data_IF_634698757878
#
_entry.id   IF_634698757878
#
_cell.length_a   1.000
_cell.length_b   1.000
_cell.length_c   1.000
_cell.angle_alpha   90.00
_cell.angle_beta   90.00
_cell.angle_gamma   90.00
#
_symmetry.space_group_name_H-M   'P 1'
#
loop_
_entity.id
_entity.type
_entity.pdbx_description
1 polymer ?
#
# COMPACT_ATOMS: atom_id res chain seq x y z
N UNK A 1 5.21 -15.14 -8.98
CA UNK A 1 4.73 -15.11 -7.50
C UNK A 1 5.11 -15.62 -6.84
N UNK A 2 5.29 -15.06 -5.53
CA UNK A 2 6.10 -16.16 -4.66
C UNK A 2 4.63 -16.40 -3.89
N UNK A 3 3.39 -16.48 -3.71
CA UNK A 3 2.64 -17.02 -3.77
C UNK A 3 2.29 -17.71 -2.07
N UNK A 4 3.14 -18.34 -1.47
CA UNK A 4 3.93 -18.85 -0.22
C UNK A 4 3.80 -17.84 0.63
N UNK A 5 4.77 -16.96 0.38
CA UNK A 5 5.10 -15.85 1.23
C UNK A 5 3.99 -14.66 1.70
N UNK A 6 3.52 -14.50 0.01
CA UNK A 6 2.38 -13.08 0.15
C UNK A 6 0.99 -14.19 0.95
N UNK A 7 1.07 -15.37 0.72
CA UNK A 7 -0.21 -16.13 1.67
C UNK A 7 0.02 -15.58 3.40
N UNK A 8 1.53 -15.95 3.62
CA UNK A 8 1.54 -15.60 5.00
C UNK A 8 1.63 -14.37 5.58
N UNK A 9 1.99 -12.96 4.48
CA UNK A 9 1.67 -11.76 4.90
C UNK A 9 0.50 -11.09 4.94
N UNK A 10 -0.42 -11.85 4.04
CA UNK A 10 -1.63 -11.12 3.73
C UNK A 10 -2.94 -11.75 4.96
N UNK A 11 -3.55 -10.34 4.56
CA UNK A 11 -4.78 -10.65 5.40
C UNK A 11 -5.68 -11.39 4.41
N UNK A 12 -7.13 -11.81 4.96
CA UNK A 12 -8.36 -12.64 4.07
C UNK A 12 -9.46 -10.99 4.60
N UNK A 13 -9.12 -10.42 3.19
CA UNK A 13 -10.55 -9.30 3.28
C UNK A 13 -11.82 -9.58 2.90
N UNK A 14 -12.40 -11.11 2.88
CA UNK A 14 -13.47 -11.60 2.78
C UNK A 14 -13.45 -11.48 4.58
N UNK A 15 -12.64 -11.31 5.26
CA UNK A 15 -13.44 -12.06 6.87
C UNK A 15 -13.06 -10.43 7.64
N UNK A 16 -11.87 -9.78 7.60
CA UNK A 16 -11.06 -8.52 8.38
C UNK A 16 -11.00 -7.27 7.28
N UNK A 17 -10.67 -6.11 7.90
CA UNK A 17 -10.79 -4.61 7.38
C UNK A 17 -9.08 -4.76 6.73
N UNK A 18 -8.76 -4.09 6.17
CA UNK A 18 -7.38 -4.20 5.60
C UNK A 18 -6.65 -2.79 6.93
N UNK A 19 -5.68 -2.59 7.31
CA UNK A 19 -5.33 -1.74 8.16
C UNK A 19 -5.74 -0.43 7.74
N UNK A 20 -5.98 0.79 9.00
CA UNK A 20 -6.37 1.64 8.78
C UNK A 20 -5.49 2.92 7.76
N UNK A 21 -6.62 3.77 7.03
CA UNK A 21 -5.79 4.95 6.38
C UNK A 21 -4.67 5.13 6.84
N UNK A 22 -4.45 5.59 8.18
CA UNK A 22 -3.62 6.29 9.15
C UNK A 22 -2.51 5.82 9.20
N UNK A 23 -2.86 3.86 9.30
CA UNK A 23 -1.55 3.37 8.98
C UNK A 23 -0.09 3.16 9.14
N UNK A 24 0.75 3.92 9.59
CA UNK A 24 2.00 4.02 8.96
C UNK A 24 2.84 2.53 8.17
N UNK A 25 3.63 2.72 7.07
CA UNK A 25 4.27 1.65 7.02
C UNK A 25 6.30 2.31 6.73
N UNK A 26 6.77 1.81 7.50
CA UNK A 26 7.77 2.42 7.61
C UNK A 26 7.78 3.91 8.26
N UNK A 27 8.73 4.15 8.26
CA UNK A 27 9.21 5.92 8.85
C UNK A 27 8.76 6.88 7.73
N UNK A 28 8.52 6.17 6.65
CA UNK A 28 8.09 7.80 5.41
C UNK A 28 6.69 7.60 5.36
N UNK A 29 6.18 6.78 5.30
CA UNK A 29 4.90 6.53 4.90
C UNK A 29 3.90 6.59 6.01
N UNK A 30 3.22 7.87 6.33
CA UNK A 30 2.11 7.89 7.69
C UNK A 30 0.97 7.96 7.02
N UNK A 31 0.71 7.92 5.57
CA UNK A 31 -1.09 7.09 5.60
C UNK A 31 -0.90 6.47 4.44
N UNK A 32 -1.95 5.93 3.86
CA UNK A 32 -2.60 5.25 2.91
C UNK A 32 -1.48 3.64 2.69
N UNK A 33 -0.24 4.00 2.96
CA UNK A 33 0.67 2.89 2.27
C UNK A 33 0.06 1.49 3.13
N UNK A 34 0.47 1.36 4.43
CA UNK A 34 0.19 0.01 4.68
C UNK A 34 -1.24 -0.92 4.36
N UNK A 35 -2.47 0.16 4.25
CA UNK A 35 -3.68 -0.15 3.67
C UNK A 35 -3.72 -0.48 1.99
N UNK A 36 -3.40 -0.10 1.89
CA UNK A 36 -3.00 -0.35 -0.36
C UNK A 36 -1.96 -1.83 -0.21
N UNK A 37 -0.99 -1.75 0.46
CA UNK A 37 -0.18 -3.27 1.14
C UNK A 37 -0.93 -4.76 1.06
N UNK A 38 -1.77 -3.83 2.16
CA UNK A 38 -2.60 -5.19 2.15
C UNK A 38 -3.46 -5.25 1.43
N UNK A 39 -4.32 -4.81 0.59
CA UNK A 39 -5.56 -4.74 -0.42
C UNK A 39 -4.44 -5.64 -1.80
N UNK A 40 -3.61 -4.59 -1.86
CA UNK A 40 -2.59 -5.20 -2.92
C UNK A 40 -1.86 -7.23 -3.09
N UNK A 41 -1.99 -7.41 -1.44
CA UNK A 41 -1.96 -8.57 -1.26
C UNK A 41 -2.91 -9.90 -1.53
N UNK A 42 -3.56 -9.24 -1.02
CA UNK A 42 -5.12 -9.87 -1.17
C UNK A 42 -5.68 -9.77 -2.03
N UNK A 43 -5.67 -9.07 -3.01
CA UNK A 43 -6.10 -9.15 -4.39
C UNK A 43 -5.11 -9.83 -5.07
N UNK A 44 -4.37 -10.13 -5.32
CA UNK A 44 -3.07 -11.45 -5.31
C UNK A 44 -3.55 -12.69 -5.07
N UNK A 45 -3.99 -12.61 -4.07
CA UNK A 45 -4.55 -14.13 -3.52
C UNK A 45 -5.83 -14.43 -3.61
N UNK A 46 -6.77 -13.48 -4.39
CA UNK A 46 -8.21 -13.47 -4.81
C UNK A 46 -9.09 -13.45 -3.51
N UNK A 47 -8.18 -12.49 -2.24
CA UNK A 47 -9.29 -12.52 -1.08
C UNK A 47 -9.31 -11.14 -0.89
N UNK A 48 -9.61 -10.04 -1.68
CA UNK A 48 -9.67 -8.85 -1.68
C UNK A 48 -11.22 -8.57 -0.73
N UNK A 49 -12.03 -9.22 -1.28
CA UNK A 49 -13.65 -8.69 -1.31
C UNK A 49 -13.98 -7.57 -1.55
N UNK A 50 -14.43 -6.65 -0.78
CA UNK A 50 -15.06 -5.60 -1.93
C UNK A 50 -14.01 -4.40 -1.96
N UNK A 51 -12.39 -4.81 -1.33
CA UNK A 51 -11.41 -3.73 -1.73
C UNK A 51 -10.82 -3.86 -2.91
N UNK A 52 -10.69 -2.32 -3.08
CA UNK A 52 -9.74 -2.81 -4.50
C UNK A 52 -8.12 -2.24 -4.10
N UNK A 53 -7.05 -2.51 -5.10
CA UNK A 53 -6.06 -2.08 -4.77
C UNK A 53 -5.96 -1.03 -6.08
N UNK A 54 -5.41 0.25 -6.23
CA UNK A 54 -5.04 1.18 -7.20
C UNK A 54 -6.47 1.78 -7.13
N UNK A 55 -7.38 1.86 -5.98
CA UNK A 55 -8.56 2.39 -5.93
C UNK A 55 -8.32 4.67 -5.84
N UNK A 56 -9.35 4.78 -6.03
CA UNK A 56 -9.47 6.58 -6.17
C UNK A 56 -8.23 7.21 -4.83
N UNK A 57 -8.43 6.48 -3.82
CA UNK A 57 -7.66 6.85 -2.58
C UNK A 57 -6.33 6.50 -2.86
N UNK A 58 -6.23 5.24 -3.28
CA UNK A 58 -4.76 4.76 -3.21
C UNK A 58 -4.04 5.76 -4.60
N UNK A 59 -4.75 6.36 -5.80
CA UNK A 59 -4.12 6.90 -6.42
C UNK A 59 -3.64 8.14 -5.74
N UNK A 60 -4.53 9.04 -5.06
CA UNK A 60 -3.74 10.37 -4.38
C UNK A 60 -2.34 9.71 -3.76
N UNK A 61 -2.66 8.72 -3.49
CA UNK A 61 -1.06 8.34 -2.90
C UNK A 61 0.04 8.13 -3.75
N UNK A 62 -0.41 7.16 -5.16
CA UNK A 62 0.37 7.35 -6.24
C UNK A 62 0.63 8.57 -6.72
N UNK A 63 -0.13 9.28 -7.30
CA UNK A 63 0.04 11.39 -7.58
C UNK A 63 1.12 11.72 -6.63
N UNK A 64 0.87 11.70 -4.96
CA UNK A 64 2.06 12.14 -4.33
C UNK A 64 2.73 11.87 -3.88
N UNK A 65 3.42 10.63 -4.31
CA UNK A 65 4.52 9.67 -3.97
C UNK A 65 5.82 9.80 -5.56
N UNK A 66 4.72 9.41 -6.28
CA UNK A 66 5.45 9.51 -7.91
C UNK A 66 5.73 7.88 -7.76
N UNK A 67 5.49 7.05 -7.08
CA UNK A 67 5.34 5.30 -7.33
C UNK A 67 4.21 5.11 -8.42
N UNK A 68 4.63 4.07 -9.19
CA UNK A 68 3.83 3.37 -9.83
C UNK A 68 2.70 2.12 -9.36
N UNK A 69 1.65 1.91 -9.47
CA UNK A 69 0.53 1.11 -9.17
C UNK A 69 1.06 -0.22 -9.35
N UNK A 70 1.39 -0.29 -10.95
CA UNK A 70 1.63 -1.87 -10.74
C UNK A 70 3.00 -2.65 -10.56
N UNK A 71 4.32 -1.54 -10.79
CA UNK A 71 5.59 -2.14 -10.49
C UNK A 71 5.53 -1.99 -8.90
N UNK A 72 4.84 -1.68 -8.29
CA UNK A 72 4.27 -1.83 -7.11
C UNK A 72 4.03 -3.23 -6.50
N UNK A 73 2.95 -3.41 -7.23
CA UNK A 73 2.16 -4.66 -7.56
C UNK A 73 3.08 -5.56 -7.58
N UNK A 74 3.96 -6.17 -8.62
CA UNK A 74 5.03 -6.60 -9.42
C UNK A 74 5.90 -6.87 -7.78
N UNK A 75 6.67 -6.14 -7.40
CA UNK A 75 7.15 -5.94 -6.45
C UNK A 75 6.72 -6.96 -4.95
N UNK A 76 5.56 -6.73 -4.62
CA UNK A 76 4.60 -6.97 -3.66
C UNK A 76 4.63 -8.16 -3.81
N UNK A 77 4.19 -8.50 -5.10
CA UNK A 77 3.97 -10.24 -5.59
C UNK A 77 5.40 -11.47 -5.46
N UNK A 78 6.55 -10.31 -4.99
CA UNK A 78 7.88 -11.54 -4.91
C UNK A 78 7.43 -11.88 -3.73
N UNK A 79 6.91 -11.67 -2.90
CA UNK A 79 6.70 -11.84 -0.98
C UNK A 79 7.46 -10.96 -0.05
N UNK A 80 7.59 -9.96 -0.77
CA UNK A 80 8.33 -8.81 0.39
C UNK A 80 7.50 -8.20 1.15
N UNK A 81 8.16 -8.01 2.87
CA UNK A 81 7.43 -7.82 3.54
C UNK A 81 7.67 -6.27 3.67
N UNK A 82 6.94 -6.13 5.00
CA UNK A 82 6.59 -4.34 5.08
C UNK A 82 8.03 -3.35 5.10
N UNK A 83 9.09 -3.63 5.34
CA UNK A 83 9.80 -2.81 6.10
C UNK A 83 10.23 -3.19 4.27
N UNK A 84 10.97 -3.84 3.61
CA UNK A 84 11.39 -4.21 2.22
C UNK A 84 10.65 -3.37 1.36
N UNK A 85 9.07 -3.67 1.14
CA UNK A 85 8.15 -2.93 0.71
C UNK A 85 8.31 -1.04 0.77
N UNK A 86 8.09 -0.62 2.17
CA UNK A 86 9.01 0.66 2.54
C UNK A 86 10.03 1.23 1.81
N UNK A 87 11.31 0.09 1.91
CA UNK A 87 12.55 0.78 1.78
C UNK A 87 12.32 0.40 -0.21
N UNK A 88 11.62 -0.05 -1.08
CA UNK A 88 11.44 -0.22 -2.37
C UNK A 88 10.55 1.22 -2.76
N UNK A 89 9.50 1.31 -2.10
CA UNK A 89 8.93 2.70 -2.28
C UNK A 89 9.70 3.73 -2.51
N UNK A 90 10.72 4.35 -1.07
CA UNK A 90 11.35 5.43 -0.72
C UNK A 90 12.60 5.26 -1.94
N UNK A 91 12.90 4.29 -2.63
CA UNK A 91 13.65 3.92 -3.68
C UNK A 91 13.05 4.68 -5.24
N UNK A 92 11.73 4.47 -5.37
CA UNK A 92 11.43 4.40 -6.48
C UNK A 92 10.18 5.85 -6.33
N UNK A 93 10.00 6.22 -5.50
CA UNK A 93 9.46 7.44 -5.02
C UNK A 93 9.75 8.88 -6.08
N UNK A 94 9.39 9.58 -6.29
CA UNK A 94 10.20 10.89 -7.37
C UNK A 94 9.79 12.04 -6.55
N UNK A 95 9.27 11.86 -5.82
CA UNK A 95 9.71 13.40 -5.07
C UNK A 95 10.45 13.28 -3.54
N UNK A 96 10.82 14.33 -2.97
CA UNK A 96 11.20 14.10 -1.74
C UNK A 96 10.61 13.63 -0.46
N UNK A 97 11.21 13.15 0.16
CA UNK A 97 10.75 12.42 1.95
C UNK A 97 9.94 13.58 2.58
N UNK A 98 10.38 14.75 2.77
CA UNK A 98 9.83 15.82 3.43
C UNK A 98 8.79 15.97 2.84
N UNK A 99 8.06 15.82 1.89
CA UNK A 99 7.03 16.06 1.03
C UNK A 99 6.22 14.66 0.86
N UNK A 100 6.88 13.28 1.20
CA UNK A 100 5.54 12.56 1.15
C UNK A 100 5.18 12.70 3.09
N UNK A 101 6.42 13.32 3.57
CA UNK A 101 6.01 12.69 5.47
C UNK A 101 5.08 14.45 5.16
N UNK A 102 4.99 15.03 4.79
CA UNK A 102 4.18 16.61 4.68
C UNK A 102 2.62 16.50 4.32
N UNK A 103 2.12 15.65 3.26
CA UNK A 103 1.43 15.11 2.78
C UNK A 103 0.66 13.96 3.26
N UNK A 104 1.48 13.26 3.88
CA UNK A 104 0.54 12.37 4.76
C UNK A 104 0.16 12.73 6.41
N UNK A 105 0.77 13.72 6.83
CA UNK A 105 0.15 14.69 7.70
C UNK A 105 -0.94 15.20 7.61
N UNK A 106 -0.90 15.78 6.14
CA UNK A 106 -2.61 16.45 5.37
C UNK A 106 -3.46 15.75 5.13
N UNK A 107 -3.46 13.80 4.99
CA UNK A 107 -4.21 13.55 4.26
C UNK A 107 -4.97 13.29 5.22
N UNK A 108 -6.90 13.08 4.13
CA UNK A 108 -7.85 12.72 5.01
C UNK A 108 -8.63 11.59 3.65
N UNK A 109 -9.40 10.97 4.54
CA UNK A 109 -9.54 9.55 3.77
C UNK A 109 -10.86 10.44 2.51
N UNK A 110 -10.67 9.69 1.79
CA UNK A 110 -12.42 9.89 0.84
C UNK A 110 -13.34 9.18 1.58
N UNK A 111 -14.42 10.16 1.99
CA UNK A 111 -15.47 9.10 2.99
C UNK A 111 -16.30 7.87 2.23
N UNK A 112 -16.86 8.16 0.87
CA UNK A 112 -17.24 7.47 0.31
C UNK A 112 -16.51 6.35 0.12
N UNK A 113 -15.32 5.92 0.05
CA UNK A 113 -14.43 4.80 -0.24
C UNK A 113 -14.71 3.49 0.60
#
# INVERSE_FOLDING_TARGET
MNTERVRILALNLNRTSPRSPYAALGNVFPAVAARLVDKCRAELLGQSGSYEYDCPMDRMFFAATGVEAELLREFIATGANDIEVATWMSAHATVPEEAIVRWGRRFRPIRSG
#
